data_IF_589425140812
#
_entry.id   IF_589425140812
#
_cell.length_a   1.000
_cell.length_b   1.000
_cell.length_c   1.000
_cell.angle_alpha   90.00
_cell.angle_beta   90.00
_cell.angle_gamma   90.00
#
_symmetry.space_group_name_H-M   'P 1'
#
loop_
_entity.id
_entity.type
_entity.pdbx_description
1 polymer ?
#
# COMPACT_ATOMS: atom_id res chain seq x y z
N UNK A 1 35.29 11.19 7.74
CA UNK A 1 35.37 9.69 8.80
C UNK A 1 34.75 9.05 8.38
N UNK A 2 35.79 7.98 8.42
CA UNK A 2 36.04 6.49 7.22
C UNK A 2 35.35 5.60 8.96
N UNK A 3 34.03 4.78 7.91
CA UNK A 3 33.01 3.98 8.45
C UNK A 3 33.26 2.41 8.77
N UNK A 4 34.11 2.69 9.41
CA UNK A 4 35.41 1.50 9.78
C UNK A 4 34.07 0.40 10.86
N UNK A 5 33.28 0.10 10.12
CA UNK A 5 32.50 -1.38 10.37
C UNK A 5 32.67 -1.93 8.87
N UNK A 6 33.34 -3.08 8.30
CA UNK A 6 33.21 -3.95 7.46
C UNK A 6 32.16 -4.90 8.17
N UNK A 7 30.99 -5.24 8.13
CA UNK A 7 30.27 -6.07 8.64
C UNK A 7 30.61 -7.42 8.44
N UNK A 8 30.93 -8.42 9.16
CA UNK A 8 30.80 -9.70 9.33
C UNK A 8 30.40 -9.91 7.90
N UNK A 9 30.40 -10.73 6.83
CA UNK A 9 29.99 -10.41 5.57
C UNK A 9 29.32 -12.22 5.87
N UNK A 10 29.58 -13.46 6.04
CA UNK A 10 29.84 -14.73 6.81
C UNK A 10 28.44 -14.23 7.83
N UNK A 11 28.09 -13.41 8.73
CA UNK A 11 27.16 -13.42 9.45
C UNK A 11 25.72 -13.04 9.21
N UNK A 12 26.02 -11.74 8.42
CA UNK A 12 24.82 -10.98 7.60
C UNK A 12 24.63 -12.08 6.71
N UNK A 13 25.44 -12.69 5.55
CA UNK A 13 24.38 -14.15 5.12
C UNK A 13 23.81 -14.92 5.23
N UNK A 14 24.06 -15.64 6.83
CA UNK A 14 24.23 -16.11 7.19
C UNK A 14 22.55 -15.78 8.19
N UNK A 15 21.89 -14.74 8.04
CA UNK A 15 21.19 -13.82 8.87
C UNK A 15 20.43 -13.84 7.82
N UNK A 16 20.86 -13.35 6.35
CA UNK A 16 19.84 -13.41 4.93
C UNK A 16 19.33 -14.67 4.62
N UNK A 17 20.50 -15.64 4.57
CA UNK A 17 19.98 -16.93 4.48
C UNK A 17 18.55 -17.85 4.91
N UNK A 18 18.72 -17.38 6.12
CA UNK A 18 17.27 -17.80 7.05
C UNK A 18 16.36 -17.66 6.72
N UNK A 19 15.78 -16.94 5.45
CA UNK A 19 14.03 -16.24 5.56
C UNK A 19 14.60 -16.49 4.08
N UNK A 20 15.80 -17.44 3.53
CA UNK A 20 15.30 -17.41 1.96
C UNK A 20 14.93 -19.02 1.39
N UNK A 21 14.58 -19.05 0.73
CA UNK A 21 14.17 -20.54 -0.06
C UNK A 21 14.85 -20.98 -0.57
N UNK A 22 15.01 -22.53 -0.20
CA UNK A 22 16.49 -23.37 -0.09
C UNK A 22 17.33 -23.45 -1.60
N UNK A 23 16.49 -22.82 -2.53
CA UNK A 23 17.38 -22.78 -3.81
C UNK A 23 17.75 -21.54 -4.24
N UNK A 24 17.31 -20.32 -3.41
CA UNK A 24 18.20 -19.26 -3.39
C UNK A 24 19.36 -19.18 -1.58
N UNK A 25 19.18 -19.94 -1.31
CA UNK A 25 20.39 -19.80 -0.67
C UNK A 25 21.19 -20.59 -1.10
N UNK A 26 21.19 -21.60 -1.63
CA UNK A 26 22.12 -22.40 -2.96
C UNK A 26 22.38 -21.22 -3.54
N UNK A 27 22.31 -20.86 -4.32
CA UNK A 27 22.58 -20.09 -5.53
C UNK A 27 23.22 -19.06 -4.74
N UNK A 28 23.60 -18.56 -3.53
CA UNK A 28 23.62 -17.40 -2.67
C UNK A 28 24.94 -18.00 -2.07
N UNK A 29 25.20 -19.59 -1.67
CA UNK A 29 26.34 -19.87 -1.23
C UNK A 29 27.39 -20.33 -2.53
N UNK A 30 26.61 -20.81 -3.42
CA UNK A 30 27.51 -20.86 -5.30
C UNK A 30 27.54 -19.22 -5.18
N UNK A 31 27.77 -18.52 -5.25
CA UNK A 31 28.17 -17.08 -5.54
C UNK A 31 29.62 -17.12 -4.49
N UNK A 32 28.66 -17.44 -3.41
CA UNK A 32 30.10 -17.05 -2.20
C UNK A 32 31.60 -18.12 -2.52
N UNK A 33 30.95 -18.81 -2.74
CA UNK A 33 32.07 -20.30 -3.14
C UNK A 33 33.01 -20.10 -4.35
N UNK A 34 32.07 -19.35 -5.45
CA UNK A 34 32.86 -18.88 -6.56
C UNK A 34 33.60 -17.51 -6.60
N UNK A 35 33.22 -16.47 -5.24
CA UNK A 35 34.02 -15.25 -5.23
C UNK A 35 35.22 -15.57 -4.30
N UNK A 36 35.11 -16.87 -2.99
CA UNK A 36 36.38 -17.20 -2.67
C UNK A 36 37.69 -18.04 -3.33
N UNK A 37 37.03 -18.67 -4.15
CA UNK A 37 37.69 -20.13 -5.45
C UNK A 37 37.94 -19.13 -6.39
N UNK A 38 37.56 -18.44 -7.35
CA UNK A 38 37.81 -18.33 -8.61
C UNK A 38 37.14 -16.54 -8.96
N UNK A 39 37.96 -15.52 -8.50
CA UNK A 39 38.04 -14.26 -8.53
C UNK A 39 37.71 -13.63 -9.56
N UNK A 40 38.63 -14.51 -10.81
CA UNK A 40 38.68 -13.74 -11.88
C UNK A 40 37.86 -14.21 -13.23
N UNK A 41 37.46 -15.51 -13.33
CA UNK A 41 36.60 -16.26 -13.99
C UNK A 41 35.13 -16.29 -13.39
N UNK A 42 34.83 -16.17 -12.31
CA UNK A 42 33.79 -15.98 -11.32
C UNK A 42 32.86 -14.43 -11.91
N UNK A 43 33.26 -13.68 -12.44
CA UNK A 43 32.90 -12.23 -12.49
C UNK A 43 32.73 -12.10 -14.43
N UNK A 44 31.46 -13.05 -14.55
CA UNK A 44 31.29 -12.55 -15.92
C UNK A 44 31.07 -11.89 -17.10
N UNK A 45 31.82 -11.61 -18.07
CA UNK A 45 32.13 -10.56 -19.34
C UNK A 45 30.58 -9.44 -19.26
N UNK A 46 29.89 -9.30 -19.35
CA UNK A 46 28.64 -8.64 -19.18
C UNK A 46 28.59 -7.16 -18.61
N UNK A 47 28.87 -6.24 -19.11
CA UNK A 47 29.00 -4.86 -18.76
C UNK A 47 27.75 -4.27 -18.12
N UNK A 48 26.51 -5.01 -18.07
CA UNK A 48 25.56 -4.79 -17.67
C UNK A 48 24.81 -6.33 -16.97
N UNK A 49 24.89 -6.34 -15.71
CA UNK A 49 24.39 -7.26 -14.24
C UNK A 49 22.95 -7.44 -14.28
N UNK A 50 22.75 -8.30 -14.07
CA UNK A 50 20.92 -8.41 -14.06
C UNK A 50 19.81 -7.73 -14.83
N UNK A 51 19.97 -7.98 -15.91
CA UNK A 51 19.62 -7.31 -17.42
C UNK A 51 18.14 -8.00 -17.56
N UNK A 52 16.96 -8.00 -17.98
CA UNK A 52 16.29 -8.47 -18.77
C UNK A 52 15.44 -7.97 -19.63
N UNK A 53 15.48 -7.76 -20.72
CA UNK A 53 14.68 -7.29 -21.50
C UNK A 53 12.98 -7.03 -21.58
N UNK A 54 12.62 -8.67 -22.00
CA UNK A 54 11.64 -8.91 -21.29
C UNK A 54 10.90 -8.76 -20.55
N UNK A 55 11.42 -8.37 -19.37
CA UNK A 55 11.10 -8.33 -18.04
C UNK A 55 10.66 -6.79 -17.94
N UNK A 56 11.53 -6.07 -18.54
CA UNK A 56 11.67 -4.84 -18.81
C UNK A 56 10.20 -4.08 -19.33
N UNK A 57 10.29 -4.61 -20.87
CA UNK A 57 9.02 -4.74 -21.25
C UNK A 57 7.96 -5.09 -20.61
N UNK A 58 7.66 -5.83 -19.91
CA UNK A 58 6.23 -6.27 -19.27
C UNK A 58 6.24 -5.27 -18.46
N UNK A 59 7.10 -4.97 -17.42
CA UNK A 59 6.90 -4.04 -16.72
C UNK A 59 6.19 -2.64 -17.40
N UNK A 60 7.11 -2.19 -18.02
CA UNK A 60 6.75 -0.80 -18.47
C UNK A 60 5.28 -0.91 -18.86
N UNK A 61 4.98 -1.57 -19.65
CA UNK A 61 3.34 -1.89 -20.28
C UNK A 61 2.39 -2.09 -19.03
N UNK A 62 2.51 -2.62 -18.21
CA UNK A 62 1.69 -3.63 -16.87
C UNK A 62 1.17 -2.96 -15.76
N UNK A 63 2.33 -2.14 -14.94
CA UNK A 63 2.02 -1.24 -14.39
C UNK A 63 1.33 -0.27 -14.84
N UNK A 64 1.50 0.49 -15.72
CA UNK A 64 0.38 1.63 -16.08
C UNK A 64 -1.38 0.90 -16.20
N UNK A 65 -1.24 -0.16 -16.75
CA UNK A 65 -2.34 -1.01 -16.49
C UNK A 65 -3.37 -0.83 -15.51
N UNK A 66 -2.47 -1.51 -14.64
CA UNK A 66 -3.14 -1.82 -13.78
C UNK A 66 -3.21 -0.68 -12.69
N UNK A 67 -2.40 0.65 -12.80
CA UNK A 67 -2.81 1.91 -12.42
C UNK A 67 -4.01 2.37 -13.22
N UNK A 68 -4.10 1.79 -13.92
CA UNK A 68 -5.56 3.09 -14.80
C UNK A 68 -6.94 1.77 -14.32
N UNK A 69 -6.66 0.58 -14.03
CA UNK A 69 -7.68 -0.33 -14.10
C UNK A 69 -7.97 -0.02 -12.71
N UNK A 70 -6.91 0.55 -11.78
CA UNK A 70 -7.50 0.89 -10.06
C UNK A 70 -8.09 2.07 -9.93
N UNK A 71 -7.80 3.14 -10.93
CA UNK A 71 -8.33 4.09 -11.34
C UNK A 71 -9.93 4.12 -11.55
N UNK A 72 -10.41 3.48 -12.70
CA UNK A 72 -11.67 3.32 -13.18
C UNK A 72 -12.25 2.71 -11.82
N UNK A 73 -12.16 1.33 -11.35
CA UNK A 73 -12.59 0.83 -10.38
C UNK A 73 -13.06 1.82 -9.06
N UNK A 74 -11.78 2.66 -8.68
CA UNK A 74 -12.53 3.63 -7.24
C UNK A 74 -13.55 4.46 -8.16
N UNK A 75 -13.08 4.92 -9.54
CA UNK A 75 -14.18 5.84 -9.77
C UNK A 75 -15.70 5.49 -9.82
N UNK A 76 -15.63 4.09 -10.17
CA UNK A 76 -17.06 3.36 -10.04
C UNK A 76 -17.71 3.10 -8.79
N UNK A 77 -16.54 2.92 -7.57
CA UNK A 77 -16.97 2.56 -6.19
C UNK A 77 -17.74 4.29 -5.69
N UNK A 78 -16.80 5.29 -6.26
CA UNK A 78 -16.87 6.39 -5.49
C UNK A 78 -18.47 6.85 -6.01
N UNK A 79 -19.20 6.94 -7.31
CA UNK A 79 -20.20 6.93 -7.70
C UNK A 79 -21.11 6.02 -7.41
N UNK A 80 -20.91 4.78 -7.42
CA UNK A 80 -21.70 4.00 -6.18
C UNK A 80 -22.07 4.45 -4.88
N UNK A 81 -20.94 4.82 -3.93
CA UNK A 81 -21.38 5.28 -2.67
C UNK A 81 -21.89 6.78 -2.65
N UNK A 82 -21.61 7.62 -3.78
CA UNK A 82 -22.04 8.91 -3.99
C UNK A 82 -23.63 8.67 -3.61
N UNK A 83 -24.31 8.14 -4.72
CA UNK A 83 -25.47 7.50 -4.99
C UNK A 83 -26.23 7.05 -3.64
N UNK A 84 -25.90 6.36 -2.74
CA UNK A 84 -25.94 5.71 -1.80
C UNK A 84 -26.36 6.52 -0.25
N UNK A 85 -25.28 7.45 -0.05
CA UNK A 85 -25.46 8.87 0.76
C UNK A 85 -25.71 10.36 -0.10
N UNK A 86 -26.58 9.93 -1.00
CA UNK A 86 -27.36 11.29 -1.67
C UNK A 86 -28.53 11.47 -0.58
N UNK A 87 -28.46 13.11 0.07
CA UNK A 87 -29.47 13.51 1.53
C UNK A 87 -30.64 12.74 1.43
N UNK A 88 -31.61 12.63 0.38
CA UNK A 88 -32.48 11.52 0.83
C UNK A 88 -32.19 10.31 1.39
N UNK A 89 -31.32 9.62 0.79
CA UNK A 89 -30.75 8.24 1.26
C UNK A 89 -30.40 8.28 2.80
N UNK A 90 -29.45 9.36 2.96
CA UNK A 90 -28.78 9.80 3.94
C UNK A 90 -30.14 10.08 5.09
N UNK A 91 -31.25 10.59 5.05
CA UNK A 91 -32.09 11.32 5.52
C UNK A 91 -33.36 9.72 6.12
N UNK A 92 -33.04 9.31 5.06
CA UNK A 92 -34.14 8.12 4.95
C UNK A 92 -33.49 6.61 5.99
N UNK A 93 -32.00 6.54 6.10
CA UNK A 93 -31.14 5.94 6.67
C UNK A 93 -31.14 6.54 7.94
N UNK A 94 -31.34 7.57 8.52
CA UNK A 94 -31.08 8.27 9.93
C UNK A 94 -32.11 8.01 10.35
N UNK A 95 -33.53 7.72 10.19
CA UNK A 95 -34.57 8.03 10.67
C UNK A 95 -35.57 6.41 10.29
N UNK A 96 -35.30 5.77 9.35
CA UNK A 96 -36.08 4.41 9.19
C UNK A 96 -34.70 3.26 9.73
N UNK A 97 -33.75 3.93 9.32
CA UNK A 97 -32.22 2.78 9.89
C UNK A 97 -32.05 2.13 10.99
N UNK A 98 -32.38 3.01 11.73
CA UNK A 98 -31.81 3.52 13.34
C UNK A 98 -32.71 4.38 14.44
N UNK A 99 -33.38 4.69 14.12
CA UNK A 99 -33.86 5.58 14.86
C UNK A 99 -33.18 6.93 15.45
N UNK A 100 -32.11 7.19 14.73
CA UNK A 100 -30.96 8.15 15.21
C UNK A 100 -31.35 9.47 15.40
N UNK A 101 -32.65 9.93 14.82
CA UNK A 101 -33.50 11.56 14.77
C UNK A 101 -34.14 11.11 15.58
N UNK A 102 -34.18 12.57 15.96
CA UNK A 102 -35.93 12.20 16.89
C UNK A 102 -36.05 13.93 17.00
N UNK A 103 -37.39 14.03 16.96
CA UNK A 103 -38.13 15.86 16.89
C UNK A 103 -38.63 15.37 18.86
N UNK A 104 -38.08 16.74 19.10
CA UNK A 104 -38.51 17.70 20.12
C UNK A 104 -39.23 18.86 19.68
N UNK A 105 -40.39 18.75 20.50
CA UNK A 105 -42.00 19.58 19.92
C UNK A 105 -41.23 20.70 20.32
N UNK A 106 -40.85 21.38 21.31
CA UNK A 106 -40.51 22.75 21.63
C UNK A 106 -39.02 23.10 20.82
N UNK A 107 -37.86 22.30 20.21
CA UNK A 107 -36.87 22.63 20.26
C UNK A 107 -36.85 22.10 18.24
N UNK A 108 -37.24 21.05 18.18
CA UNK A 108 -37.16 20.79 16.46
C UNK A 108 -36.06 19.39 16.50
N UNK A 109 -35.74 19.20 15.16
CA UNK A 109 -35.03 17.82 15.05
C UNK A 109 -33.44 17.93 15.95
N UNK A 110 -33.47 16.88 16.41
CA UNK A 110 -31.30 16.35 16.35
C UNK A 110 -31.34 14.97 16.51
N UNK A 111 -30.09 14.44 16.27
CA UNK A 111 -29.24 13.49 16.38
C UNK A 111 -29.52 12.72 17.87
N UNK A 112 -29.60 11.34 18.16
CA UNK A 112 -30.34 10.78 19.38
C UNK A 112 -28.02 9.93 20.15
N UNK A 113 -27.42 9.98 18.97
CA UNK A 113 -26.19 9.58 19.15
C UNK A 113 -25.49 10.21 20.53
N UNK A 114 -25.24 9.32 21.61
CA UNK A 114 -24.13 10.30 22.38
C UNK A 114 -23.18 10.12 22.51
N UNK A 115 -22.30 11.23 23.10
CA UNK A 115 -20.84 10.64 22.83
C UNK A 115 -20.28 10.30 24.06
N UNK A 116 -20.00 8.67 23.51
CA UNK A 116 -20.01 7.52 24.33
C UNK A 116 -18.73 6.95 22.80
N UNK A 117 -18.04 6.53 23.01
CA UNK A 117 -17.15 5.17 22.15
C UNK A 117 -18.17 4.03 21.71
N UNK A 118 -19.10 3.66 22.60
CA UNK A 118 -20.44 2.56 22.30
C UNK A 118 -20.81 3.23 21.19
N UNK A 119 -22.09 4.02 21.22
CA UNK A 119 -22.97 4.71 20.62
C UNK A 119 -22.24 5.07 19.07
N UNK A 120 -20.95 5.83 19.53
CA UNK A 120 -20.60 6.17 17.88
C UNK A 120 -19.57 4.62 17.24
N UNK A 121 -19.48 4.16 18.02
CA UNK A 121 -18.83 2.51 17.36
C UNK A 121 -20.39 1.77 16.77
N UNK A 122 -21.25 2.09 17.69
CA UNK A 122 -22.83 1.33 16.93
C UNK A 122 -23.34 2.38 15.75
N UNK A 123 -23.32 3.27 15.69
CA UNK A 123 -23.37 4.69 14.75
C UNK A 123 -22.81 3.88 13.34
N UNK A 124 -20.94 4.37 13.56
CA UNK A 124 -20.39 3.76 12.52
C UNK A 124 -20.82 2.65 12.21
N UNK A 125 -21.30 1.62 12.73
CA UNK A 125 -21.90 0.07 11.76
C UNK A 125 -22.59 0.42 11.35
N UNK A 126 -23.67 1.05 11.77
CA UNK A 126 -25.03 1.35 10.90
C UNK A 126 -25.21 2.27 10.16
N UNK A 127 -23.86 2.92 9.82
CA UNK A 127 -23.87 3.82 8.73
C UNK A 127 -22.57 3.52 7.50
N UNK A 128 -21.57 4.12 7.80
CA UNK A 128 -20.10 4.24 6.93
C UNK A 128 -19.37 2.84 6.75
N UNK A 129 -19.64 1.80 7.97
CA UNK A 129 -18.97 0.69 8.07
C UNK A 129 -18.84 -0.19 6.17
N UNK A 130 -19.99 -0.25 5.88
CA UNK A 130 -20.52 -1.12 5.10
C UNK A 130 -19.69 -0.44 3.96
N UNK A 131 -19.47 1.07 3.40
CA UNK A 131 -18.22 1.41 2.58
C UNK A 131 -17.27 1.22 3.09
N UNK A 132 -16.86 1.14 4.09
CA UNK A 132 -15.37 0.64 4.44
C UNK A 132 -14.88 -0.61 4.54
N UNK A 133 -15.58 -1.11 4.08
CA UNK A 133 -15.50 -2.80 4.03
C UNK A 133 -15.39 -3.06 3.24
N UNK A 134 -16.25 -2.75 1.90
CA UNK A 134 -16.59 -2.59 0.46
C UNK A 134 -15.50 -2.29 -0.56
N UNK A 135 -14.54 -1.43 0.52
CA UNK A 135 -13.44 -0.88 -0.28
C UNK A 135 -12.23 -1.74 -0.11
N UNK A 136 -11.80 -2.99 0.82
CA UNK A 136 -10.75 -3.85 0.96
C UNK A 136 -10.66 -4.55 0.20
N UNK A 137 -11.63 -5.17 -0.40
CA UNK A 137 -12.06 -5.80 -1.50
C UNK A 137 -10.96 -5.27 -2.60
N UNK A 138 -11.24 -3.88 -3.36
CA UNK A 138 -10.54 -3.29 -4.00
C UNK A 138 -9.43 -3.65 -3.97
N UNK A 139 -8.73 -2.80 -2.87
CA UNK A 139 -7.28 -3.15 -2.52
C UNK A 139 -6.61 -4.40 -2.76
N UNK A 140 -7.24 -5.62 -1.78
CA UNK A 140 -6.79 -6.94 -2.05
C UNK A 140 -6.82 -7.58 -3.78
N UNK A 141 -7.92 -7.24 -4.88
CA UNK A 141 -7.65 -7.43 -6.23
C UNK A 141 -6.60 -6.82 -6.46
N UNK A 142 -6.48 -5.05 -6.64
CA UNK A 142 -5.25 -4.78 -7.07
C UNK A 142 -3.85 -4.97 -6.47
N UNK A 143 -3.88 -5.18 -5.44
CA UNK A 143 -2.63 -6.03 -4.86
C UNK A 143 -2.41 -7.67 -5.41
N UNK A 144 -3.40 -8.49 -5.85
CA UNK A 144 -3.09 -9.63 -6.25
C UNK A 144 -2.70 -9.08 -7.48
N UNK A 145 -3.23 -8.33 -8.11
CA UNK A 145 -2.50 -8.50 -9.63
C UNK A 145 -1.24 -7.89 -9.48
N UNK A 146 -0.69 -6.97 -8.87
CA UNK A 146 0.57 -6.42 -8.35
C UNK A 146 1.29 -7.65 -8.15
N UNK A 147 0.86 -8.65 -7.56
CA UNK A 147 1.61 -9.59 -7.03
C UNK A 147 1.91 -10.80 -8.26
N UNK A 148 0.94 -11.16 -8.94
CA UNK A 148 0.70 -11.57 -10.33
C UNK A 148 1.92 -11.36 -11.49
N UNK A 149 1.62 -9.92 -11.26
CA UNK A 149 2.80 -9.02 -12.14
C UNK A 149 4.32 -9.47 -11.39
N UNK A 150 4.44 -9.35 -10.22
CA UNK A 150 5.62 -9.72 -9.71
C UNK A 150 6.18 -10.92 -10.06
N UNK A 151 5.42 -12.32 -10.05
CA UNK A 151 5.46 -13.54 -10.40
C UNK A 151 6.17 -13.82 -11.51
N UNK A 152 5.42 -13.10 -12.59
CA UNK A 152 5.85 -13.01 -14.25
C UNK A 152 6.98 -12.69 -15.07
N UNK A 153 7.46 -10.83 -13.58
CA UNK A 153 8.47 -10.53 -13.90
C UNK A 153 9.45 -11.56 -13.38
N UNK A 154 9.36 -11.72 -12.08
CA UNK A 154 10.71 -12.68 -11.40
C UNK A 154 10.70 -13.91 -12.11
N UNK A 155 10.09 -14.59 -12.86
CA UNK A 155 10.22 -15.56 -14.42
C UNK A 155 10.70 -15.03 -15.02
N UNK A 156 10.85 -14.14 -15.83
CA UNK A 156 11.37 -13.53 -16.92
C UNK A 156 12.78 -13.60 -16.40
N UNK A 157 12.79 -12.41 -15.67
CA UNK A 157 14.01 -11.98 -15.22
C UNK A 157 15.15 -12.90 -14.34
N UNK A 158 14.55 -13.67 -13.88
CA UNK A 158 15.67 -14.79 -13.25
C UNK A 158 16.10 -15.78 -14.80
N UNK A 159 15.19 -16.60 -15.62
CA UNK A 159 15.38 -17.30 -16.95
C UNK A 159 16.99 -16.35 -17.68
N UNK A 160 16.47 -15.23 -18.12
CA UNK A 160 17.61 -14.05 -18.63
C UNK A 160 18.55 -13.81 -17.87
N UNK A 161 18.86 -13.37 -17.07
CA UNK A 161 19.53 -12.28 -15.89
C UNK A 161 20.29 -13.45 -14.60
N UNK A 162 20.06 -14.28 -15.35
CA UNK A 162 21.07 -15.26 -13.44
C UNK A 162 21.76 -16.51 -14.81
N UNK A 163 22.84 -16.29 -15.70
CA UNK A 163 23.90 -16.43 -15.94
C UNK A 163 25.05 -16.87 -15.30
N UNK A 164 25.42 -16.04 -14.90
CA UNK A 164 26.48 -16.25 -13.63
C UNK A 164 25.95 -16.16 -11.78
N UNK A 165 27.36 -16.39 -10.83
CA UNK A 165 27.12 -15.80 -9.65
C UNK A 165 26.62 -14.59 -9.74
N UNK A 166 27.49 -13.66 -9.52
CA UNK A 166 27.24 -12.21 -9.53
C UNK A 166 25.67 -11.89 -10.52
N UNK A 167 25.23 -12.30 -11.16
CA UNK A 167 23.75 -11.90 -11.75
C UNK A 167 22.73 -12.44 -10.87
N UNK A 168 23.13 -13.85 -9.88
CA UNK A 168 21.86 -13.76 -9.30
C UNK A 168 21.70 -13.38 -7.98
N UNK A 169 22.37 -12.11 -7.54
CA UNK A 169 22.94 -11.29 -6.53
C UNK A 169 21.09 -10.88 -5.87
N UNK A 170 21.25 -9.67 -7.49
CA UNK A 170 19.81 -8.81 -7.02
C UNK A 170 18.34 -9.62 -7.44
N UNK A 171 18.66 -11.46 -8.14
CA UNK A 171 17.35 -11.89 -7.71
C UNK A 171 17.17 -12.50 -6.53
N UNK A 172 18.55 -12.81 -5.72
CA UNK A 172 18.15 -13.61 -4.34
C UNK A 172 18.09 -12.31 -3.36
N UNK A 173 18.36 -11.06 -3.56
CA UNK A 173 17.98 -10.06 -2.52
C UNK A 173 16.67 -9.71 -2.58
N UNK A 174 16.10 -9.47 -3.68
CA UNK A 174 14.66 -9.59 -3.79
C UNK A 174 13.50 -10.62 -3.55
N UNK A 175 14.07 -11.50 -3.84
CA UNK A 175 13.44 -12.96 -3.26
C UNK A 175 13.13 -13.10 -1.90
N UNK A 176 14.29 -12.69 -1.22
CA UNK A 176 14.45 -12.27 0.35
C UNK A 176 13.35 -11.47 1.21
N UNK A 177 13.76 -10.54 0.49
CA UNK A 177 12.61 -9.44 0.70
C UNK A 177 10.78 -9.41 0.54
N UNK A 178 10.30 -10.33 -0.01
CA UNK A 178 9.20 -10.22 -0.30
C UNK A 178 8.19 -11.06 0.44
N UNK A 179 8.47 -11.41 1.48
CA UNK A 179 7.26 -12.10 2.52
C UNK A 179 7.33 -10.66 3.22
N UNK A 180 8.45 -10.22 4.03
CA UNK A 180 8.70 -9.11 4.70
C UNK A 180 7.47 -8.03 3.86
N UNK A 181 7.74 -7.59 2.45
CA UNK A 181 6.92 -6.90 1.79
C UNK A 181 5.37 -6.94 1.95
N UNK A 182 5.48 -8.07 1.38
CA UNK A 182 3.48 -8.26 1.68
C UNK A 182 3.24 -8.40 3.02
N UNK A 183 4.03 -8.82 4.28
CA UNK A 183 3.06 -8.52 5.57
C UNK A 183 3.14 -6.89 5.60
N UNK A 184 4.26 -6.07 5.36
CA UNK A 184 3.60 -4.73 5.55
C UNK A 184 2.40 -4.37 4.46
N UNK A 185 2.38 -4.69 3.42
CA UNK A 185 1.48 -4.40 2.64
C UNK A 185 -0.05 -5.10 3.27
N UNK A 186 0.09 -5.72 3.72
CA UNK A 186 -0.79 -6.90 4.34
C UNK A 186 -1.45 -5.62 5.63
N UNK A 187 -0.37 -5.15 6.37
CA UNK A 187 -0.89 -4.16 7.73
C UNK A 187 -1.40 -2.96 7.17
N UNK A 188 -0.81 -2.63 6.24
CA UNK A 188 -1.32 -1.12 5.25
C UNK A 188 -2.91 -1.04 4.77
N UNK A 189 -3.37 -2.55 5.15
CA UNK A 189 -4.54 -2.49 4.23
C UNK A 189 -5.37 -2.72 5.58
N UNK A 190 -5.27 -3.47 6.57
CA UNK A 190 -5.57 -3.21 7.64
C UNK A 190 -5.67 -1.96 8.65
N UNK A 191 -4.96 -1.16 7.91
CA UNK A 191 -5.19 0.35 8.62
C UNK A 191 -6.87 0.78 7.86
N UNK A 192 -6.69 1.00 6.80
CA UNK A 192 -8.26 1.57 6.25
C UNK A 192 -9.07 1.73 7.29
N UNK A 193 -9.61 0.30 7.81
CA UNK A 193 -10.31 0.33 8.98
C UNK A 193 -10.56 1.19 9.83
N UNK A 194 -9.25 0.80 10.30
CA UNK A 194 -8.91 1.91 11.60
C UNK A 194 -8.75 3.10 11.68
N UNK A 195 -8.43 3.82 9.91
CA UNK A 195 -8.49 5.25 10.17
C UNK A 195 -9.86 5.81 9.58
N UNK A 196 -10.74 4.93 9.14
CA UNK A 196 -12.17 5.39 8.61
C UNK A 196 -12.54 5.24 10.35
N UNK A 197 -12.73 4.56 11.08
CA UNK A 197 -13.42 4.23 12.56
C UNK A 197 -12.79 5.24 13.21
N UNK A 198 -11.69 6.03 13.05
CA UNK A 198 -10.59 6.88 13.81
C UNK A 198 -11.60 8.23 13.34
N UNK A 199 -11.41 8.68 11.84
CA UNK A 199 -11.98 9.89 11.47
C UNK A 199 -13.44 10.00 11.67
N UNK A 200 -14.16 8.58 11.66
CA UNK A 200 -16.03 8.71 11.89
C UNK A 200 -15.68 9.67 13.70
N UNK A 201 -15.25 9.04 14.51
CA UNK A 201 -15.44 9.06 15.63
C UNK A 201 -15.16 10.62 15.92
N UNK A 202 -14.07 11.10 15.29
CA UNK A 202 -13.17 12.16 15.79
C UNK A 202 -14.63 13.30 15.59
N UNK A 203 -15.79 13.22 14.49
CA UNK A 203 -16.63 14.04 13.81
C UNK A 203 -17.68 14.34 15.38
N UNK A 204 -17.55 13.10 16.29
CA UNK A 204 -18.66 12.92 17.51
C UNK A 204 -18.00 13.39 18.64
N UNK A 205 -16.80 13.43 18.93
CA UNK A 205 -15.85 13.67 19.97
C UNK A 205 -15.81 15.25 20.96
N UNK A 206 -17.32 16.04 20.28
CA UNK A 206 -17.79 17.01 20.59
C UNK A 206 -18.06 17.10 21.74
N UNK A 207 -17.92 18.01 22.94
CA UNK A 207 -18.62 18.41 24.07
C UNK A 207 -19.67 19.18 24.06
N UNK A 208 -19.98 19.70 22.87
CA UNK A 208 -20.50 20.78 22.49
C UNK A 208 -22.80 20.53 23.31
N UNK A 209 -22.92 20.77 23.54
CA UNK A 209 -24.68 21.00 23.81
C UNK A 209 -25.19 20.45 22.22
N UNK A 210 -26.80 19.69 22.27
CA UNK A 210 -27.04 19.12 21.56
C UNK A 210 -27.43 20.23 20.47
N UNK A 211 -27.58 20.22 19.47
CA UNK A 211 -27.79 20.70 18.17
C UNK A 211 -29.24 20.77 17.48
N UNK A 212 -30.05 21.48 17.91
CA UNK A 212 -31.72 21.24 17.09
C UNK A 212 -31.34 21.83 15.76
N UNK A 213 -32.93 21.43 14.91
CA UNK A 213 -32.92 21.73 13.58
C UNK A 213 -34.52 22.07 13.25
N UNK A 214 -34.75 22.41 12.35
CA UNK A 214 -35.99 22.68 12.36
C UNK A 214 -36.79 22.02 11.15
N UNK A 215 -35.97 21.61 10.87
CA UNK A 215 -36.08 19.80 10.10
C UNK A 215 -35.58 18.66 10.15
N UNK A 216 -36.33 17.43 9.60
CA UNK A 216 -35.30 16.35 10.05
C UNK A 216 -34.45 15.98 8.66
N UNK A 217 -34.32 16.69 7.64
CA UNK A 217 -33.64 16.85 6.29
C UNK A 217 -32.28 18.10 6.78
N UNK A 218 -32.78 18.94 7.47
CA UNK A 218 -31.79 20.02 7.89
C UNK A 218 -31.00 19.32 8.99
N UNK A 219 -31.28 18.66 9.71
CA UNK A 219 -30.53 17.66 10.98
C UNK A 219 -29.72 16.78 9.98
N UNK A 220 -30.35 16.20 9.44
CA UNK A 220 -29.54 14.56 8.47
C UNK A 220 -28.11 15.08 7.99
N UNK A 221 -28.68 16.50 7.04
CA UNK A 221 -27.49 17.37 6.33
C UNK A 221 -26.15 17.43 7.13
N UNK A 222 -26.68 18.07 8.43
CA UNK A 222 -25.30 18.18 9.44
C UNK A 222 -24.82 17.31 10.42
N UNK A 223 -25.11 15.85 10.36
CA UNK A 223 -25.07 15.13 10.96
C UNK A 223 -23.04 15.06 10.64
N UNK A 224 -22.09 14.75 11.68
CA UNK A 224 -20.90 14.58 11.08
C UNK A 224 -20.45 15.77 10.54
N UNK A 225 -20.86 16.99 11.27
CA UNK A 225 -20.45 18.72 10.61
C UNK A 225 -19.16 18.71 10.12
N UNK A 226 -18.48 18.24 10.91
CA UNK A 226 -16.43 18.22 11.35
C UNK A 226 -16.23 17.86 9.80
N UNK A 227 -16.68 16.82 8.80
CA UNK A 227 -16.42 16.72 7.75
C UNK A 227 -16.15 16.89 6.80
N UNK A 228 -17.55 18.34 6.51
CA UNK A 228 -18.09 19.36 5.68
C UNK A 228 -17.69 20.67 6.12
N UNK A 229 -16.59 21.58 6.82
CA UNK A 229 -16.43 22.57 7.35
C UNK A 229 -17.23 23.91 6.65
N UNK A 230 -16.56 23.65 5.42
CA UNK A 230 -17.31 24.28 4.42
C UNK A 230 -18.31 24.20 3.40
N UNK A 231 -19.01 23.75 4.04
CA UNK A 231 -20.34 23.11 3.07
C UNK A 231 -20.61 22.75 1.53
N UNK A 232 -19.05 22.22 1.08
CA UNK A 232 -19.09 21.77 -0.44
C UNK A 232 -19.31 21.08 -0.78
N UNK A 233 -20.57 20.19 -0.02
CA UNK A 233 -21.42 18.90 -0.55
C UNK A 233 -22.19 19.02 0.75
N UNK A 234 -23.38 18.50 -0.40
CA UNK A 234 -24.59 18.73 -0.15
C UNK A 234 -25.33 18.06 1.20
N UNK A 235 -24.34 17.23 1.60
CA UNK A 235 -24.67 16.82 3.08
C UNK A 235 -23.21 15.93 3.83
N UNK A 236 -22.94 15.68 4.91
CA UNK A 236 -21.76 15.27 5.73
C UNK A 236 -20.82 14.29 5.47
N UNK A 237 -21.77 13.41 4.95
CA UNK A 237 -21.78 11.99 4.60
C UNK A 237 -21.31 11.73 3.25
N UNK A 238 -21.17 12.49 1.90
CA UNK A 238 -20.79 12.71 1.35
C UNK A 238 -19.35 13.00 0.83
N UNK A 239 -18.94 14.08 1.83
CA UNK A 239 -17.76 14.61 2.06
C UNK A 239 -17.00 13.54 2.76
N UNK A 240 -17.26 12.71 4.19
CA UNK A 240 -16.73 11.73 4.37
C UNK A 240 -16.22 10.41 3.53
N UNK A 241 -17.40 10.52 2.41
CA UNK A 241 -16.89 9.30 1.52
C UNK A 241 -15.65 10.00 0.20
N UNK A 242 -16.35 10.89 -0.35
CA UNK A 242 -14.91 11.35 -1.31
C UNK A 242 -13.74 10.87 -0.61
N UNK A 243 -13.50 11.85 0.65
CA UNK A 243 -12.17 11.90 1.41
C UNK A 243 -11.66 10.61 1.53
N UNK A 244 -12.50 9.43 1.79
CA UNK A 244 -12.26 7.90 2.09
C UNK A 244 -11.89 7.47 1.22
N UNK A 245 -12.46 7.67 -0.34
CA UNK A 245 -12.57 7.49 -1.28
C UNK A 245 -10.75 7.64 -1.91
N UNK A 246 -10.79 8.86 -1.35
CA UNK A 246 -9.27 9.28 -2.65
C UNK A 246 -8.24 8.72 -1.14
N UNK A 247 -8.31 8.97 -0.39
CA UNK A 247 -7.68 7.98 1.18
C UNK A 247 -7.48 6.58 0.30
N UNK A 248 -8.15 5.80 0.17
CA UNK A 248 -8.16 4.48 -0.14
C UNK A 248 -7.66 4.20 -1.61
N UNK A 249 -7.86 5.47 -2.65
CA UNK A 249 -7.74 5.20 -3.83
C UNK A 249 -5.87 5.56 -4.00
N UNK A 250 -5.46 6.72 -2.90
CA UNK A 250 -4.40 6.93 -3.24
C UNK A 250 -3.26 5.85 -2.36
N UNK A 251 -3.70 5.34 -1.55
CA UNK A 251 -2.88 4.34 -0.83
C UNK A 251 -2.95 3.42 -1.96
N UNK A 252 -3.42 2.71 -2.44
CA UNK A 252 -3.85 1.73 -3.40
C UNK A 252 -2.55 1.83 -4.82
N UNK A 253 -2.76 2.90 -4.80
CA UNK A 253 -2.04 3.64 -5.98
C UNK A 253 -0.31 3.69 -5.88
N UNK A 254 0.05 4.26 -4.62
CA UNK A 254 1.25 4.33 -3.78
C UNK A 254 1.67 3.24 -4.07
N UNK A 255 1.21 1.97 -3.54
CA UNK A 255 1.98 0.49 -3.44
C UNK A 255 2.00 -0.04 -5.23
N UNK A 256 1.00 0.61 -6.00
CA UNK A 256 1.06 0.33 -7.28
C UNK A 256 2.60 0.88 -7.73
N UNK A 257 2.56 2.11 -7.49
CA UNK A 257 3.75 2.91 -8.12
C UNK A 257 5.07 2.63 -7.39
N UNK A 258 4.53 2.20 -6.04
CA UNK A 258 6.13 1.63 -5.14
C UNK A 258 6.78 0.25 -5.95
N UNK A 259 5.52 -0.43 -6.47
CA UNK A 259 5.75 -1.85 -6.69
C UNK A 259 6.51 -1.20 -8.56
N UNK A 260 6.78 -0.26 -9.84
CA UNK A 260 6.35 0.19 -10.51
C UNK A 260 8.05 0.80 -10.25
N UNK A 261 7.97 1.53 -9.53
CA UNK A 261 9.84 1.95 -9.14
C UNK A 261 10.78 0.65 -8.76
N UNK A 262 10.15 -0.23 -7.57
CA UNK A 262 11.03 -1.71 -7.16
C UNK A 262 11.25 -1.80 -8.16
N UNK A 263 10.44 -2.19 -9.24
CA UNK A 263 10.97 -3.13 -10.24
C UNK A 263 11.67 -2.56 -11.60
N UNK A 264 11.55 -0.92 -11.83
CA UNK A 264 12.05 -0.44 -12.83
C UNK A 264 14.12 -0.26 -11.91
N UNK A 265 13.83 -0.35 -10.87
CA UNK A 265 15.22 -0.31 -9.90
C UNK A 265 16.01 -2.21 -10.29
N UNK A 266 15.38 -3.02 -10.09
CA UNK A 266 15.79 -4.04 -10.07
C UNK A 266 15.91 -4.21 -11.91
N UNK A 267 14.88 -4.13 -12.32
CA UNK A 267 15.13 -4.39 -13.95
C UNK A 267 16.29 -3.81 -14.83
N UNK A 268 16.83 -2.55 -14.33
CA UNK A 268 17.58 -1.66 -14.80
C UNK A 268 18.71 -2.22 -14.86
N UNK A 269 19.16 -3.53 -13.93
CA UNK A 269 20.67 -4.02 -13.93
C UNK A 269 21.24 -3.15 -13.17
N UNK A 270 22.56 -3.63 -13.04
CA UNK A 270 23.83 -2.56 -12.79
C UNK A 270 24.97 -2.55 -13.39
N UNK A 271 25.79 -1.49 -13.36
CA UNK A 271 26.80 -1.41 -14.23
C UNK A 271 27.92 -1.87 -13.76
N UNK A 272 28.44 -3.03 -14.44
CA UNK A 272 30.15 -3.49 -13.93
C UNK A 272 30.81 -2.66 -12.79
N UNK A 273 30.87 -1.50 -13.97
CA UNK A 273 32.05 -0.30 -13.56
C UNK A 273 31.31 0.31 -12.01
N UNK A 274 30.12 0.09 -11.47
CA UNK A 274 29.49 0.63 -10.23
C UNK A 274 29.82 -0.50 -9.33
N UNK A 275 29.97 -1.64 -9.43
CA UNK A 275 30.30 -2.76 -8.86
C UNK A 275 31.66 -2.90 -8.81
N UNK A 276 32.70 -2.23 -9.58
CA UNK A 276 34.25 -2.48 -8.95
C UNK A 276 34.84 -1.66 -8.52
N UNK A 277 33.90 -0.06 -7.98
CA UNK A 277 34.11 0.64 -7.21
C UNK A 277 34.07 0.08 -5.90
N UNK A 278 33.27 -0.64 -5.58
CA UNK A 278 33.42 -1.38 -3.86
C UNK A 278 34.20 -2.24 -4.24
N UNK A 279 35.34 -3.31 -5.14
CA UNK A 279 36.11 -3.96 -5.05
C UNK A 279 37.44 -2.99 -4.93
N UNK A 280 37.35 -1.89 -5.31
CA UNK A 280 38.75 -1.41 -5.62
C UNK A 280 39.56 -0.46 -3.94
N UNK A 281 39.66 -1.07 -2.80
CA UNK A 281 39.68 -1.23 -1.86
C UNK A 281 40.33 -2.21 -1.10
N UNK A 282 41.42 -3.06 -1.98
CA UNK A 282 42.69 -3.86 -1.27
C UNK A 282 43.42 -3.33 -0.72
N UNK A 283 43.88 -3.74 0.41
CA UNK A 283 45.22 -2.48 0.98
C UNK A 283 46.33 -3.58 0.24
N UNK A 284 46.81 -4.03 -0.14
CA UNK A 284 47.79 -4.86 -0.40
C UNK A 284 48.51 -4.61 -1.64
N UNK A 285 47.43 -3.72 -2.67
CA UNK A 285 47.95 -3.01 -3.81
C UNK A 285 48.77 -1.64 -3.75
N UNK A 286 49.63 -1.47 -2.33
CA UNK A 286 50.90 -0.77 -2.49
C UNK A 286 51.65 -1.24 -1.73
N UNK A 287 52.86 -2.28 -2.07
CA UNK A 287 53.82 -3.02 -1.96
C UNK A 287 54.12 -3.70 -2.74
N UNK A 288 54.58 -3.49 -4.05
CA UNK A 288 55.62 -4.52 -4.63
C UNK A 288 55.94 -3.91 -6.24
#
# INVERSE_FOLDING_TARGET
>A
MRLSARPDRPLMMATLSQSMMVTWSIALFEHLDAMINNRDEAVGGSELISFSETAWKLCDASFPQIKADANKLYDEFRAKWMQRFSTDEVLRLLLEGGDFLTHDEEKGWTLTVKNNKQDISAFYSATIHLLVSDAEPLFVRMHGRVMQLQEKLCKYWHGESAVDAVSKLLPCLESSLREKENAMIVSLRMSLNQIAKKRFAAAFASKSQPRYYTSATSCARNVGRFWNPHYAYENCFLAFTDDFCDYARGLTLQIIDWYQSKWALFLRGFNRGQLNLFETMNPNRTQN
#
